data_IF_039085775742
#
_entry.id   IF_039085775742
#
_cell.length_a   1.000
_cell.length_b   1.000
_cell.length_c   1.000
_cell.angle_alpha   90.00
_cell.angle_beta   90.00
_cell.angle_gamma   90.00
#
_symmetry.space_group_name_H-M   'P 1'
#
loop_
_entity.id
_entity.type
_entity.pdbx_description
1 polymer ?
#
# COMPACT_ATOMS: atom_id res chain seq x y z
N UNK A 1 9.71 1.62 -10.03
CA UNK A 1 9.96 1.10 -8.42
C UNK A 1 9.14 -0.54 -8.29
N UNK A 2 10.39 -0.92 -8.17
CA UNK A 2 9.51 -2.61 -8.03
C UNK A 2 9.18 -2.79 -6.68
N UNK A 3 7.95 -2.94 -6.20
CA UNK A 3 7.36 -3.10 -5.07
C UNK A 3 7.88 -4.39 -4.78
N UNK A 4 8.01 -5.23 -5.92
CA UNK A 4 8.58 -7.28 -5.49
C UNK A 4 9.58 -7.47 -5.62
N UNK A 5 10.38 -6.45 -5.65
CA UNK A 5 12.28 -6.44 -4.99
C UNK A 5 12.30 -6.84 -3.60
N UNK A 6 12.69 -8.26 -2.94
CA UNK A 6 13.17 -8.56 -1.89
C UNK A 6 14.60 -8.19 -1.64
N UNK A 7 15.50 -7.26 -2.41
CA UNK A 7 16.72 -6.85 -1.88
C UNK A 7 16.46 -5.76 -1.29
N UNK A 8 17.32 -5.20 -0.62
CA UNK A 8 17.76 -3.59 -0.06
C UNK A 8 17.85 -2.77 -1.34
N UNK A 9 17.55 -1.42 -1.60
CA UNK A 9 16.98 -0.73 -0.34
C UNK A 9 15.22 -1.23 -0.66
N UNK A 10 14.60 -1.48 0.40
CA UNK A 10 13.38 -1.63 0.21
C UNK A 10 12.75 -0.43 -0.25
N UNK A 11 11.20 -0.10 -0.57
CA UNK A 11 10.24 1.24 -0.75
C UNK A 11 10.43 1.72 0.92
N UNK A 12 10.54 2.57 1.06
CA UNK A 12 10.67 3.60 2.60
C UNK A 12 9.25 4.48 2.12
N UNK A 13 8.91 5.33 2.89
CA UNK A 13 7.77 6.47 2.97
C UNK A 13 7.65 7.12 4.65
N UNK A 14 6.94 8.06 4.48
CA UNK A 14 6.34 8.82 5.32
C UNK A 14 5.00 8.89 5.14
N UNK A 15 3.63 8.35 6.15
CA UNK A 15 2.48 8.56 6.22
C UNK A 15 2.57 9.72 6.88
N UNK A 16 1.39 10.66 5.80
CA UNK A 16 1.16 11.83 6.72
C UNK A 16 -0.64 12.12 5.79
N UNK A 17 -0.90 13.06 6.59
CA UNK A 17 -2.41 13.51 6.75
C UNK A 17 -3.78 12.21 6.75
N UNK A 18 -3.19 11.67 8.08
CA UNK A 18 -3.98 10.52 8.56
C UNK A 18 -4.91 11.51 8.82
N UNK A 19 -6.60 10.81 8.92
CA UNK A 19 -7.35 11.62 9.46
C UNK A 19 -8.93 10.10 10.02
N UNK A 20 -8.76 10.40 11.24
CA UNK A 20 -9.72 9.86 12.25
C UNK A 20 -10.88 9.67 11.57
N UNK A 21 -11.60 9.00 11.91
CA UNK A 21 -12.96 8.68 10.88
C UNK A 21 -13.23 8.53 9.94
N UNK A 22 -12.16 8.91 8.94
CA UNK A 22 -11.99 8.55 7.17
C UNK A 22 -12.29 7.19 6.69
N UNK A 23 -12.62 7.47 5.39
CA UNK A 23 -13.56 5.91 5.08
C UNK A 23 -12.05 4.81 4.63
N UNK A 24 -10.63 5.71 5.00
CA UNK A 24 -9.14 4.73 4.92
C UNK A 24 -9.06 4.22 6.33
N UNK A 25 -9.51 5.16 7.67
CA UNK A 25 -8.93 4.98 9.04
C UNK A 25 -10.03 3.33 8.91
N UNK A 26 -11.39 4.00 8.74
CA UNK A 26 -12.14 2.39 8.58
C UNK A 26 -11.68 1.75 7.99
N UNK A 27 -11.66 1.15 6.64
CA UNK A 27 -10.78 0.43 5.81
C UNK A 27 -9.63 -0.29 6.63
N UNK A 28 -8.81 0.94 7.24
CA UNK A 28 -7.63 -0.22 7.82
C UNK A 28 -7.67 -0.75 9.20
N UNK A 29 -8.78 -0.72 9.94
CA UNK A 29 -9.58 -1.21 10.78
C UNK A 29 -9.38 -2.23 10.93
N UNK A 30 -10.02 -3.09 10.14
CA UNK A 30 -9.78 -4.44 9.79
C UNK A 30 -8.35 -4.94 9.80
N UNK A 31 -7.59 -4.70 9.98
CA UNK A 31 -6.31 -4.66 10.08
C UNK A 31 -5.50 -4.64 11.38
N UNK A 32 -6.04 -3.65 12.46
CA UNK A 32 -5.62 -3.67 13.75
C UNK A 32 -6.05 -4.79 14.86
N UNK A 33 -7.17 -5.52 14.73
CA UNK A 33 -7.66 -6.59 15.69
C UNK A 33 -7.65 -8.07 15.09
N UNK A 34 -6.40 -7.95 14.50
CA UNK A 34 -6.38 -9.82 14.43
C UNK A 34 -4.94 -9.45 15.67
N UNK A 35 -5.51 -10.26 16.69
CA UNK A 35 -4.63 -11.19 17.91
C UNK A 35 -3.53 -11.93 17.05
N UNK A 36 -4.25 -12.63 16.47
CA UNK A 36 -3.28 -13.61 15.49
C UNK A 36 -2.32 -13.77 14.42
N UNK A 37 -0.53 -13.84 14.73
CA UNK A 37 0.60 -13.77 14.05
C UNK A 37 0.56 -14.15 12.23
N UNK A 38 -0.84 -13.98 12.41
CA UNK A 38 -1.24 -14.38 10.49
C UNK A 38 -1.60 -12.99 10.18
N UNK A 39 0.02 -12.56 9.34
CA UNK A 39 -0.29 -11.34 8.23
C UNK A 39 -0.83 -10.97 7.67
N UNK A 40 -2.03 -10.55 7.42
CA UNK A 40 -3.37 -10.14 6.53
C UNK A 40 -2.50 -9.41 5.85
N UNK A 41 -2.95 -9.78 4.21
CA UNK A 41 -2.45 -9.03 3.21
C UNK A 41 -3.34 -7.54 3.06
N UNK A 42 -3.23 -6.40 2.58
CA UNK A 42 -4.00 -5.84 2.08
C UNK A 42 -3.21 -5.06 0.75
N UNK A 43 -4.88 -4.90 -0.41
CA UNK A 43 -4.55 -3.76 -1.38
C UNK A 43 -4.80 -2.73 -1.08
N UNK A 44 -4.14 -1.19 -1.23
CA UNK A 44 -4.27 -0.41 -1.56
C UNK A 44 -4.29 0.28 -3.14
N UNK A 45 -5.48 1.00 -3.36
CA UNK A 45 -5.40 1.47 -4.83
C UNK A 45 -5.07 3.24 -4.38
N UNK A 46 -4.26 3.31 -4.89
CA UNK A 46 -3.83 5.01 -4.75
C UNK A 46 -3.86 5.41 -6.19
N UNK A 47 -3.80 6.56 -6.22
CA UNK A 47 -3.39 7.91 -6.96
C UNK A 47 -2.08 8.19 -6.80
N UNK A 48 -1.28 8.38 -7.77
CA UNK A 48 0.27 8.78 -7.83
C UNK A 48 0.45 10.72 -7.42
N UNK A 49 0.90 11.20 -6.71
CA UNK A 49 1.40 12.91 -6.86
C UNK A 49 2.31 13.17 -6.52
N UNK A 50 2.84 13.98 -7.38
CA UNK A 50 4.01 14.45 -7.52
C UNK A 50 4.09 15.99 -6.26
N UNK A 51 5.19 15.49 -5.76
CA UNK A 51 4.57 16.92 -4.76
C UNK A 51 5.89 17.82 -4.80
N UNK A 52 5.39 18.73 -5.52
CA UNK A 52 6.12 20.42 -6.18
C UNK A 52 7.33 20.76 -5.30
N UNK A 53 6.92 20.83 -4.09
CA UNK A 53 7.84 20.83 -3.05
C UNK A 53 8.79 20.45 -1.95
N UNK A 54 8.32 19.10 -2.14
CA UNK A 54 9.24 18.59 -1.98
C UNK A 54 10.50 17.62 -2.58
N UNK A 55 12.05 17.63 -2.31
CA UNK A 55 12.43 16.71 -2.99
C UNK A 55 12.62 15.12 -2.97
N UNK A 56 11.54 14.86 -2.74
CA UNK A 56 10.76 13.69 -1.74
C UNK A 56 10.24 13.07 -2.77
N UNK A 57 10.59 12.43 -4.19
CA UNK A 57 10.03 11.48 -4.94
C UNK A 57 8.25 11.23 -5.31
N UNK A 58 8.11 10.45 -5.55
CA UNK A 58 6.54 9.79 -6.06
C UNK A 58 5.68 9.98 -4.74
N UNK A 59 4.62 10.50 -4.12
CA UNK A 59 3.60 10.38 -3.20
C UNK A 59 2.55 9.52 -3.70
N UNK A 60 1.64 8.79 -2.65
CA UNK A 60 0.74 7.89 -2.53
C UNK A 60 -0.73 8.56 -2.27
N UNK A 61 -1.96 8.71 -2.94
CA UNK A 61 -2.59 9.47 -2.40
C UNK A 61 -3.68 7.87 -1.82
N UNK A 62 -3.42 7.31 -1.05
CA UNK A 62 -4.66 6.16 -0.52
C UNK A 62 -5.94 6.70 -0.52
N UNK A 63 -6.58 6.14 -1.92
CA UNK A 63 -8.15 6.04 -2.10
C UNK A 63 -8.62 4.82 -1.61
N UNK A 64 -9.01 3.51 -1.40
CA UNK A 64 -9.12 2.71 -0.78
C UNK A 64 -7.85 1.65 -0.19
N UNK A 65 -8.50 0.86 0.58
CA UNK A 65 -7.78 -0.23 1.46
C UNK A 65 -8.97 -1.66 1.69
N UNK A 66 -8.36 -2.33 0.83
CA UNK A 66 -8.91 -3.81 1.05
C UNK A 66 -7.98 -5.07 1.07
N UNK A 67 -8.98 -6.20 2.00
CA UNK A 67 -8.26 -7.56 2.33
C UNK A 67 -7.88 -7.81 1.17
N UNK A 68 -6.64 -8.73 0.87
CA UNK A 68 -5.65 -9.29 -0.11
C UNK A 68 -5.73 -10.75 0.36
N UNK A 69 -5.42 -11.81 -0.47
CA UNK A 69 -5.09 -13.23 -0.56
C UNK A 69 -3.66 -13.23 -1.19
N UNK A 70 -2.97 -14.22 -1.21
CA UNK A 70 -2.05 -14.86 -2.32
C UNK A 70 -2.25 -15.15 -3.60
N UNK A 71 -3.55 -15.43 -4.00
CA UNK A 71 -4.20 -15.26 -5.41
C UNK A 71 -4.13 -14.27 -5.82
N UNK A 72 -4.54 -12.95 -5.38
CA UNK A 72 -4.67 -11.54 -5.93
C UNK A 72 -3.22 -10.81 -6.01
N UNK A 73 -2.49 -11.44 -5.42
CA UNK A 73 -1.09 -11.04 -5.20
C UNK A 73 -0.21 -11.65 -6.42
N UNK A 74 -0.21 -12.91 -6.59
CA UNK A 74 0.12 -13.73 -7.50
C UNK A 74 -0.16 -13.12 -9.24
N UNK A 75 -1.81 -12.67 -9.26
CA UNK A 75 -1.86 -12.22 -9.95
C UNK A 75 -1.41 -10.48 -11.08
N UNK A 76 -1.48 -9.67 -9.93
CA UNK A 76 -0.56 -8.52 -10.27
C UNK A 76 0.65 -8.73 -10.40
N UNK A 77 1.26 -9.52 -9.91
CA UNK A 77 2.81 -9.71 -10.05
C UNK A 77 2.96 -10.11 -11.28
N UNK A 78 2.25 -10.76 -11.48
CA UNK A 78 2.12 -11.76 -13.56
C UNK A 78 1.47 -10.19 -14.35
N UNK A 79 0.84 -9.17 -14.19
CA UNK A 79 0.52 -8.06 -14.85
C UNK A 79 1.59 -7.13 -14.59
N UNK A 80 2.12 -7.03 -13.82
CA UNK A 80 3.45 -5.99 -13.86
C UNK A 80 5.01 -6.73 -14.31
N UNK A 81 5.02 -7.91 -14.55
CA UNK A 81 5.97 -8.18 -15.32
C UNK A 81 5.26 -8.41 -16.58
N UNK A 82 5.36 -7.34 -17.40
CA UNK A 82 5.27 -7.42 -18.87
C UNK A 82 6.57 -6.96 -19.35
N UNK A 83 7.15 -7.97 -20.10
CA UNK A 83 8.99 -7.45 -20.72
C UNK A 83 9.51 -6.46 -20.65
#
# INVERSE_FOLDING_TARGET
MDLFKEERPFPTGTLRGWKTDSLIDRQSSAFLSVSNQNTMKCRCICTPNREAKNKMGWGLAVLSIRQADWAEVDLIRRAVRVE
#
